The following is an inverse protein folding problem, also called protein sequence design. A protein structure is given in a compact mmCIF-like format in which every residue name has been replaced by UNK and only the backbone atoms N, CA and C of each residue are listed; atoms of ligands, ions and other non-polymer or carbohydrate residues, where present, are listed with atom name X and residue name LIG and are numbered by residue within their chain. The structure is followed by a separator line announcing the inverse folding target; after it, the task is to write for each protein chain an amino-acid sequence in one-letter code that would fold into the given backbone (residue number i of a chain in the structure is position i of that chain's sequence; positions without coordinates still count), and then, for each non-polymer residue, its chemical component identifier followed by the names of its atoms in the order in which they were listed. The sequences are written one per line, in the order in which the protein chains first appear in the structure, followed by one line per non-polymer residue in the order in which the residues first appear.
data_IF_297364296404
#
_entry.id   IF_297364296404
#
_cell.length_a   1.000
_cell.length_b   1.000
_cell.length_c   1.000
_cell.angle_alpha   90.00
_cell.angle_beta   90.00
_cell.angle_gamma   90.00
#
_symmetry.space_group_name_H-M   'P 1'
#
loop_
_entity.id
_entity.type
_entity.pdbx_description
1 polymer ?
#
# COMPACT_ATOMS: atom_id res chain seq x y z
N UNK A 1 -29.02 2.28 58.02
CA UNK A 1 -28.93 1.67 56.28
C UNK A 1 -30.16 0.66 56.15
N UNK A 2 -31.23 1.07 55.34
CA UNK A 2 -32.12 -0.09 54.98
C UNK A 2 -32.23 -0.16 53.25
N UNK A 3 -31.19 -1.05 53.11
CA UNK A 3 -31.07 -1.73 52.27
C UNK A 3 -32.35 -1.93 51.34
N UNK A 4 -32.74 -1.72 49.84
CA UNK A 4 -34.16 -1.61 49.58
C UNK A 4 -33.99 -2.46 48.11
N UNK A 5 -33.27 -3.73 48.44
CA UNK A 5 -33.32 -4.81 47.30
C UNK A 5 -34.56 -4.76 46.48
N UNK A 6 -34.42 -4.06 45.47
CA UNK A 6 -35.25 -3.97 44.29
C UNK A 6 -35.06 -5.43 43.57
N UNK A 7 -36.37 -6.54 43.67
CA UNK A 7 -36.00 -7.38 43.09
C UNK A 7 -36.02 -7.11 41.35
N UNK A 8 -35.50 -7.84 40.61
CA UNK A 8 -35.86 -7.41 39.07
C UNK A 8 -37.47 -8.15 38.91
N UNK A 9 -38.50 -7.61 38.36
CA UNK A 9 -39.54 -8.28 37.95
C UNK A 9 -39.30 -8.63 36.21
N UNK A 10 -39.05 -10.18 36.75
CA UNK A 10 -39.10 -11.06 35.68
C UNK A 10 -40.16 -11.38 35.17
N UNK A 11 -40.78 -10.87 34.16
CA UNK A 11 -41.58 -10.96 33.33
C UNK A 11 -42.55 -12.15 33.46
N UNK A 12 -43.68 -12.29 33.68
CA UNK A 12 -44.21 -14.04 33.78
C UNK A 12 -44.21 -14.63 32.65
N UNK A 13 -43.88 -14.23 31.47
CA UNK A 13 -43.64 -14.99 29.72
C UNK A 13 -42.73 -15.90 30.10
N UNK A 14 -41.68 -15.69 31.22
CA UNK A 14 -40.03 -16.48 30.69
C UNK A 14 -40.47 -17.75 32.40
N UNK A 15 -41.67 -17.73 33.13
CA UNK A 15 -42.09 -18.32 33.94
C UNK A 15 -42.41 -19.74 33.25
N UNK A 16 -43.17 -19.70 32.47
CA UNK A 16 -43.97 -20.81 31.92
C UNK A 16 -44.18 -20.30 30.52
N UNK A 17 -43.11 -20.89 29.63
CA UNK A 17 -43.08 -20.55 28.00
C UNK A 17 -44.60 -21.08 27.58
N UNK A 18 -45.08 -20.93 27.17
CA UNK A 18 -45.85 -21.67 25.97
C UNK A 18 -45.35 -22.75 24.71
N UNK A 19 -45.83 -24.01 24.98
CA UNK A 19 -44.54 -24.60 24.21
C UNK A 19 -45.12 -25.31 22.70
N UNK A 20 -46.20 -24.13 22.42
CA UNK A 20 -46.71 -24.38 20.93
C UNK A 20 -45.81 -23.25 20.39
N UNK A 21 -45.71 -21.85 20.85
CA UNK A 21 -44.82 -20.70 21.08
C UNK A 21 -43.53 -20.96 20.63
N UNK A 22 -42.72 -21.46 21.53
CA UNK A 22 -41.78 -22.06 21.35
C UNK A 22 -41.02 -23.02 20.14
N UNK A 23 -42.50 -23.68 20.10
CA UNK A 23 -41.94 -24.72 19.00
C UNK A 23 -42.01 -23.67 17.40
N UNK A 24 -43.13 -22.61 17.30
CA UNK A 24 -43.23 -22.14 16.19
C UNK A 24 -41.77 -21.13 16.05
N UNK A 25 -41.06 -20.55 17.18
CA UNK A 25 -39.97 -19.72 17.08
C UNK A 25 -38.74 -20.66 16.83
N UNK A 26 -38.74 -21.79 17.60
CA UNK A 26 -37.93 -22.86 16.98
C UNK A 26 -37.68 -22.94 15.34
N UNK A 27 -38.88 -23.35 14.39
CA UNK A 27 -39.13 -23.55 13.18
C UNK A 27 -38.94 -21.96 12.37
N UNK A 28 -39.33 -20.94 12.71
CA UNK A 28 -38.91 -19.70 12.08
C UNK A 28 -37.23 -19.44 12.06
N UNK A 29 -36.59 -19.79 13.17
CA UNK A 29 -35.34 -19.62 13.40
C UNK A 29 -34.35 -21.14 12.51
N UNK A 30 -35.30 -22.02 12.54
CA UNK A 30 -34.35 -23.36 11.63
C UNK A 30 -34.64 -22.68 10.49
N UNK A 31 -35.67 -21.85 10.08
CA UNK A 31 -35.88 -21.59 8.50
C UNK A 31 -35.24 -20.62 8.09
N UNK A 32 -34.75 -19.63 9.21
CA UNK A 32 -33.68 -18.40 9.15
C UNK A 32 -32.26 -18.55 8.93
N UNK A 33 -32.16 -19.75 9.39
CA UNK A 33 -30.44 -20.49 10.01
C UNK A 33 -30.33 -21.05 7.97
N UNK A 34 -31.58 -22.21 7.51
CA UNK A 34 -31.44 -22.61 5.99
C UNK A 34 -31.46 -21.82 5.36
N UNK A 35 -32.38 -20.65 4.95
CA UNK A 35 -32.49 -19.03 3.91
C UNK A 35 -30.70 -18.71 4.03
N UNK A 36 -30.56 -18.40 4.97
CA UNK A 36 -28.95 -18.07 5.47
C UNK A 36 -27.84 -18.55 4.83
N UNK A 37 -27.79 -20.08 5.24
CA UNK A 37 -27.28 -21.10 4.54
C UNK A 37 -26.91 -21.55 3.27
N UNK A 38 -28.11 -21.57 2.86
CA UNK A 38 -28.77 -21.32 1.10
C UNK A 38 -28.15 -20.34 0.19
N UNK A 39 -28.45 -18.84 0.99
CA UNK A 39 -28.00 -17.86 0.65
C UNK A 39 -26.29 -17.85 0.62
N UNK A 40 -25.84 -18.34 1.51
CA UNK A 40 -24.37 -17.94 1.27
C UNK A 40 -23.47 -19.29 0.88
N UNK A 41 -24.14 -20.36 0.39
CA UNK A 41 -23.40 -21.65 -0.60
C UNK A 41 -23.95 -20.80 -1.67
N UNK A 42 -24.47 -20.25 -2.15
CA UNK A 42 -24.81 -19.94 -3.40
C UNK A 42 -23.92 -18.03 -3.61
N UNK A 43 -23.45 -17.59 -3.06
CA UNK A 43 -22.45 -16.40 -3.12
C UNK A 43 -21.01 -17.12 -3.03
N UNK A 44 -20.84 -17.94 -2.25
CA UNK A 44 -19.27 -18.59 -2.27
C UNK A 44 -19.35 -19.61 -3.79
N UNK A 45 -20.74 -20.34 -4.17
CA UNK A 45 -20.55 -20.95 -5.36
C UNK A 45 -20.08 -20.04 -6.79
N UNK A 46 -20.77 -18.65 -6.50
CA UNK A 46 -20.57 -17.47 -7.23
C UNK A 46 -18.99 -17.15 -7.23
N UNK A 47 -18.86 -16.58 -6.27
CA UNK A 47 -17.43 -16.06 -6.19
C UNK A 47 -16.32 -17.50 -6.89
N UNK A 48 -16.44 -18.33 -5.98
CA UNK A 48 -15.73 -19.69 -6.76
C UNK A 48 -15.72 -19.68 -8.11
N UNK A 49 -16.84 -19.56 -8.87
CA UNK A 49 -16.46 -19.33 -10.33
C UNK A 49 -15.84 -18.37 -10.94
N UNK A 50 -16.32 -17.01 -10.86
CA UNK A 50 -15.91 -15.93 -10.99
C UNK A 50 -14.13 -15.93 -11.16
N UNK A 51 -14.25 -16.31 -9.88
CA UNK A 51 -12.29 -16.76 -9.58
C UNK A 51 -11.88 -17.80 -10.53
N UNK A 52 -12.45 -18.87 -10.92
CA UNK A 52 -12.28 -19.90 -12.10
C UNK A 52 -12.11 -19.06 -13.29
N UNK A 53 -13.12 -17.96 -13.68
CA UNK A 53 -13.17 -17.88 -14.87
C UNK A 53 -11.65 -16.93 -14.97
N UNK A 54 -11.73 -15.65 -14.04
CA UNK A 54 -10.73 -15.18 -14.02
C UNK A 54 -9.39 -15.54 -14.16
N UNK A 55 -9.05 -16.81 -13.23
CA UNK A 55 -8.11 -17.53 -13.19
C UNK A 55 -7.52 -17.89 -14.87
N UNK A 56 -8.49 -18.60 -15.31
CA UNK A 56 -8.78 -19.20 -16.84
C UNK A 56 -8.50 -18.27 -17.86
N UNK A 57 -8.43 -17.21 -17.34
CA UNK A 57 -8.36 -15.65 -18.58
C UNK A 57 -7.01 -15.25 -18.12
N UNK A 58 -6.31 -15.24 -17.18
CA UNK A 58 -4.89 -14.85 -16.76
C UNK A 58 -4.25 -15.92 -17.25
N UNK A 59 -4.52 -17.23 -17.42
CA UNK A 59 -3.79 -18.42 -17.86
C UNK A 59 -3.70 -17.69 -19.59
N UNK A 60 -4.58 -17.71 -19.99
CA UNK A 60 -5.26 -17.29 -21.64
C UNK A 60 -3.99 -16.35 -21.89
N UNK A 61 -4.02 -15.23 -21.53
CA UNK A 61 -3.34 -14.00 -21.50
C UNK A 61 -1.69 -14.57 -21.69
N UNK A 62 -1.29 -15.33 -20.38
CA UNK A 62 0.34 -15.80 -20.16
C UNK A 62 0.79 -16.43 -21.33
N UNK A 63 -0.61 -17.39 -21.62
CA UNK A 63 -0.50 -18.08 -22.87
C UNK A 63 0.10 -17.40 -24.04
N UNK A 64 -0.77 -16.56 -24.56
CA UNK A 64 -0.51 -15.72 -25.94
C UNK A 64 0.83 -14.81 -25.02
N UNK A 65 1.08 -14.00 -23.77
CA UNK A 65 3.03 -13.70 -23.90
C UNK A 65 3.64 -14.44 -24.28
N UNK A 66 3.68 -15.64 -23.56
CA UNK A 66 4.86 -16.41 -23.28
C UNK A 66 4.83 -17.20 -25.01
N UNK A 67 4.32 -17.30 -25.74
CA UNK A 67 4.47 -17.75 -27.37
C UNK A 67 4.76 -16.31 -28.10
N UNK A 68 3.97 -15.25 -27.77
CA UNK A 68 4.70 -14.31 -28.58
C UNK A 68 5.77 -13.13 -27.86
N UNK A 69 6.58 -13.75 -26.85
CA UNK A 69 7.43 -13.26 -25.63
C UNK A 69 8.93 -13.65 -27.29
N UNK A 70 9.44 -12.59 -27.37
CA UNK A 70 9.92 -12.41 -28.62
C UNK A 70 11.58 -13.24 -27.65
N UNK A 71 12.38 -13.93 -28.06
CA UNK A 71 13.31 -14.27 -27.38
C UNK A 71 14.40 -13.25 -27.25
N UNK A 72 13.94 -11.81 -26.33
CA UNK A 72 14.49 -11.22 -26.17
C UNK A 72 15.75 -11.23 -24.70
N UNK A 73 16.34 -12.34 -24.92
CA UNK A 73 17.09 -13.00 -23.88
C UNK A 73 18.48 -13.53 -24.44
N UNK A 74 19.40 -13.24 -25.41
CA UNK A 74 20.49 -14.08 -25.88
C UNK A 74 21.63 -12.64 -26.45
N UNK A 75 22.26 -11.76 -25.43
CA UNK A 75 23.35 -11.48 -25.69
C UNK A 75 24.07 -11.42 -23.92
N UNK A 76 25.00 -12.53 -23.93
CA UNK A 76 25.93 -12.10 -22.58
C UNK A 76 26.82 -11.29 -23.42
N UNK A 77 26.70 -9.86 -24.20
CA UNK A 77 28.08 -9.13 -24.30
C UNK A 77 28.35 -8.36 -23.41
N UNK A 78 30.18 -8.54 -23.35
CA UNK A 78 30.97 -7.51 -22.08
C UNK A 78 30.38 -6.22 -22.13
N UNK A 79 30.67 -5.54 -20.86
CA UNK A 79 30.74 -3.93 -20.74
C UNK A 79 31.81 -3.58 -21.50
N UNK A 80 31.43 -1.83 -22.05
CA UNK A 80 32.37 -0.92 -21.43
C UNK A 80 31.52 0.49 -20.93
N UNK A 81 31.40 0.81 -19.50
CA UNK A 81 31.67 1.66 -19.32
C UNK A 81 30.58 3.35 -20.17
N UNK A 82 30.05 3.59 -20.13
CA UNK A 82 29.30 5.16 -20.46
C UNK A 82 28.20 5.80 -19.72
N UNK A 83 28.73 6.92 -19.04
CA UNK A 83 28.44 7.73 -18.13
C UNK A 83 26.98 8.01 -18.82
N UNK A 84 25.93 7.99 -18.02
CA UNK A 84 24.51 8.62 -17.79
C UNK A 84 23.67 9.43 -16.64
N UNK A 85 24.09 9.70 -15.84
CA UNK A 85 23.69 10.32 -14.33
C UNK A 85 22.23 11.12 -14.56
N UNK A 86 21.70 10.43 -15.07
CA UNK A 86 20.15 11.33 -14.49
C UNK A 86 19.96 11.05 -13.23
N UNK A 87 20.29 12.36 -12.81
CA UNK A 87 20.23 13.12 -11.59
C UNK A 87 18.48 14.04 -11.69
N UNK A 88 17.84 12.78 -11.44
CA UNK A 88 16.34 13.32 -10.80
C UNK A 88 16.50 13.79 -9.40
N UNK A 89 17.13 14.78 -9.12
CA UNK A 89 17.27 15.35 -8.14
C UNK A 89 15.83 16.46 -7.67
N UNK A 90 14.78 15.77 -6.83
CA UNK A 90 13.48 16.51 -6.54
C UNK A 90 13.93 18.07 -6.11
N UNK A 91 14.13 18.92 -6.99
CA UNK A 91 14.42 20.14 -7.16
C UNK A 91 13.36 21.35 -6.24
N UNK A 92 14.32 21.61 -5.22
CA UNK A 92 13.33 22.93 -4.40
C UNK A 92 12.32 23.51 -5.54
N UNK A 93 11.57 24.40 -5.22
CA UNK A 93 10.29 25.56 -5.84
C UNK A 93 10.66 26.52 -5.15
N UNK A 94 11.96 27.72 -5.48
CA UNK A 94 12.02 28.95 -5.60
C UNK A 94 10.94 29.77 -6.30
N UNK A 95 9.85 30.33 -5.06
CA UNK A 95 8.98 31.43 -5.36
C UNK A 95 9.19 33.02 -6.43
N UNK A 96 9.60 33.16 -7.60
CA UNK A 96 9.58 34.57 -8.05
C UNK A 96 8.93 34.48 -9.16
N UNK A 97 6.87 35.51 -9.12
CA UNK A 97 6.40 36.17 -9.50
C UNK A 97 6.86 36.66 -11.20
N UNK A 98 6.12 36.90 -12.15
CA UNK A 98 5.77 37.67 -13.54
C UNK A 98 6.39 37.42 -15.06
N UNK A 99 6.44 36.99 -16.13
CA UNK A 99 5.45 37.69 -16.61
C UNK A 99 4.63 37.02 -17.82
N UNK A 100 3.49 37.77 -18.54
CA UNK A 100 2.64 37.26 -19.42
C UNK A 100 3.57 37.07 -20.51
N UNK A 101 3.58 36.88 -21.73
CA UNK A 101 2.86 36.43 -22.90
C UNK A 101 3.70 35.36 -24.10
N UNK A 102 2.84 34.49 -24.07
CA UNK A 102 2.48 34.62 -25.45
C UNK A 102 1.52 33.41 -26.13
N UNK A 103 0.25 33.52 -27.10
CA UNK A 103 -1.10 32.87 -27.20
C UNK A 103 -0.54 32.54 -28.42
N UNK A 104 -1.25 31.46 -28.70
CA UNK A 104 -1.01 31.10 -30.20
C UNK A 104 -0.28 30.38 -30.94
N UNK A 105 -0.21 28.86 -31.50
CA UNK A 105 -0.51 28.51 -32.35
C UNK A 105 -0.55 26.85 -32.33
N UNK A 106 -1.88 26.42 -33.22
CA UNK A 106 -2.67 25.30 -33.24
C UNK A 106 -2.11 23.96 -33.52
N UNK A 107 -2.73 22.86 -33.41
CA UNK A 107 -2.59 21.45 -33.20
C UNK A 107 -2.16 20.72 -34.19
N UNK A 108 -0.85 20.03 -34.27
CA UNK A 108 -1.05 18.76 -35.54
C UNK A 108 -0.40 17.54 -34.62
N UNK A 109 -0.98 16.18 -35.52
CA UNK A 109 -1.34 14.77 -35.03
C UNK A 109 -0.16 14.36 -34.96
N UNK A 110 0.09 13.19 -33.89
CA UNK A 110 0.97 12.10 -33.74
C UNK A 110 2.67 12.29 -33.18
N UNK A 111 2.10 11.81 -31.83
CA UNK A 111 3.42 11.35 -31.23
C UNK A 111 1.92 10.34 -30.54
N UNK A 112 2.40 9.00 -30.31
CA UNK A 112 2.03 7.88 -29.80
C UNK A 112 2.55 8.39 -28.30
N UNK A 113 1.62 8.54 -27.74
CA UNK A 113 2.68 8.64 -26.18
C UNK A 113 3.27 7.16 -25.91
N UNK A 114 4.43 7.06 -26.19
CA UNK A 114 5.18 5.84 -25.28
C UNK A 114 4.73 6.09 -23.94
N UNK A 115 4.27 4.48 -24.02
CA UNK A 115 3.73 3.54 -22.81
C UNK A 115 4.94 4.06 -21.87
N UNK A 116 4.41 4.78 -20.50
CA UNK A 116 5.31 4.53 -19.15
C UNK A 116 5.15 2.78 -19.35
N UNK A 117 6.63 2.64 -19.35
CA UNK A 117 7.09 1.26 -18.95
C UNK A 117 6.95 1.21 -17.30
N UNK A 118 5.86 1.11 -16.71
CA UNK A 118 5.59 0.57 -15.17
C UNK A 118 6.81 -0.50 -14.61
N UNK A 119 7.71 0.09 -14.68
CA UNK A 119 8.79 -0.74 -13.77
C UNK A 119 8.53 -1.88 -12.60
N UNK A 120 8.43 -3.02 -12.90
CA UNK A 120 8.89 -3.42 -12.18
C UNK A 120 8.45 -3.29 -10.71
N UNK A 121 8.02 -3.63 -9.49
CA UNK A 121 7.86 -3.29 -8.10
C UNK A 121 9.28 -3.18 -7.26
N UNK A 122 9.88 -4.52 -7.83
CA UNK A 122 11.45 -4.74 -7.40
C UNK A 122 12.44 -3.41 -7.69
N UNK A 123 12.43 -2.60 -9.03
CA UNK A 123 13.00 -1.47 -9.36
C UNK A 123 12.72 0.05 -8.00
N UNK A 124 11.50 -0.37 -7.99
CA UNK A 124 11.65 1.05 -7.21
C UNK A 124 11.76 1.22 -5.50
N UNK A 125 11.59 -0.02 -4.90
CA UNK A 125 11.88 -0.49 -3.92
C UNK A 125 13.65 -0.58 -4.01
N UNK A 126 14.30 -1.21 -4.93
CA UNK A 126 15.70 -0.49 -5.03
C UNK A 126 16.61 1.00 -5.67
N UNK A 127 15.71 1.48 -6.59
CA UNK A 127 15.95 3.40 -6.59
C UNK A 127 15.71 4.00 -5.22
N UNK A 128 14.80 3.68 -4.31
CA UNK A 128 14.68 4.88 -3.19
C UNK A 128 15.69 4.12 -2.22
N UNK A 129 15.91 2.43 -2.24
CA UNK A 129 17.35 2.28 -1.53
C UNK A 129 18.88 3.02 -2.00
N UNK A 130 18.56 2.80 -3.42
CA UNK A 130 19.70 3.82 -4.20
C UNK A 130 19.86 5.34 -3.58
N UNK A 131 18.54 6.11 -3.38
CA UNK A 131 19.04 7.22 -3.06
C UNK A 131 19.35 7.52 -1.71
N UNK A 132 19.13 6.50 -0.82
CA UNK A 132 19.30 6.73 0.87
C UNK A 132 20.89 6.18 0.95
N UNK A 133 21.37 5.32 -0.02
CA UNK A 133 22.77 5.04 -0.14
C UNK A 133 23.67 6.34 -0.63
N UNK A 134 23.05 6.77 -1.39
CA UNK A 134 23.64 8.30 -1.79
C UNK A 134 23.60 9.10 -0.20
N UNK A 135 22.77 9.68 0.75
CA UNK A 135 23.23 10.00 1.71
C UNK A 135 24.20 9.28 2.91
N UNK A 136 24.60 7.97 2.74
CA UNK A 136 25.18 7.39 3.54
C UNK A 136 26.74 7.73 3.05
N UNK A 137 27.35 7.70 2.09
CA UNK A 137 27.92 7.86 0.72
C UNK A 137 29.33 8.94 1.78
N UNK A 138 28.85 10.16 3.04
CA UNK A 138 29.47 11.25 3.51
C UNK A 138 29.30 11.25 4.75
N UNK A 139 28.58 10.11 5.31
CA UNK A 139 28.67 10.21 6.91
C UNK A 139 27.93 11.17 7.25
N UNK A 140 27.23 12.10 6.79
CA UNK A 140 26.55 13.58 6.88
C UNK A 140 25.22 12.77 7.74
N UNK A 141 24.59 12.11 8.21
CA UNK A 141 23.77 12.07 8.62
C UNK A 141 24.00 11.81 10.26
N UNK A 142 23.16 12.32 10.86
CA UNK A 142 22.95 12.45 12.61
C UNK A 142 23.03 11.24 13.32
N UNK A 143 23.91 11.23 13.95
CA UNK A 143 23.77 9.68 15.37
C UNK A 143 22.40 10.02 15.78
N UNK A 144 22.08 8.25 16.62
CA UNK A 144 20.75 8.56 16.66
C UNK A 144 21.02 9.10 18.01
N UNK A 145 20.12 10.17 18.73
CA UNK A 145 20.09 10.47 19.86
C UNK A 145 19.55 9.60 21.11
N UNK A 146 20.38 10.08 22.56
CA UNK A 146 19.60 8.64 24.00
C UNK A 146 18.25 9.47 23.70
N UNK A 147 17.57 8.04 23.65
CA UNK A 147 15.98 7.87 24.00
C UNK A 147 14.74 8.12 22.61
N UNK A 148 15.62 8.13 21.55
CA UNK A 148 15.10 8.29 19.71
C UNK A 148 14.68 6.65 19.73
N UNK A 149 13.48 6.58 19.29
CA UNK A 149 12.96 5.41 18.81
C UNK A 149 13.36 5.46 17.35
N UNK A 150 14.06 4.90 16.78
CA UNK A 150 14.31 4.61 15.77
C UNK A 150 14.23 3.10 14.67
N UNK A 151 13.39 3.60 13.35
CA UNK A 151 13.24 2.14 12.50
C UNK A 151 14.21 2.00 11.19
N UNK A 152 14.39 0.96 11.03
CA UNK A 152 15.45 0.71 10.08
C UNK A 152 14.50 1.11 8.72
N UNK A 153 15.66 1.92 7.64
CA UNK A 153 15.14 2.48 6.67
C UNK A 153 14.43 1.00 5.73
N UNK A 154 14.75 -0.29 5.33
CA UNK A 154 13.86 -0.96 4.94
C UNK A 154 12.80 -1.19 5.38
N UNK A 155 13.08 -1.61 6.58
CA UNK A 155 10.90 -1.08 7.52
C UNK A 155 10.48 -0.42 7.06
N UNK A 156 11.14 0.51 7.50
CA UNK A 156 10.10 1.81 7.22
C UNK A 156 9.49 2.29 5.93
N UNK A 157 10.34 1.65 4.44
CA UNK A 157 9.74 1.69 3.50
C UNK A 157 8.95 0.53 3.31
N UNK A 158 8.84 -0.93 4.11
CA UNK A 158 7.81 -1.46 3.45
C UNK A 158 6.95 -1.17 3.80
N UNK A 159 7.01 -0.37 5.42
CA UNK A 159 5.76 -0.09 5.58
C UNK A 159 4.82 0.83 4.64
N UNK A 160 5.85 2.20 4.40
CA UNK A 160 4.95 3.06 3.54
C UNK A 160 4.36 2.63 2.34
N UNK A 161 5.27 1.37 1.99
CA UNK A 161 4.22 1.10 0.60
C UNK A 161 2.69 -0.09 0.95
N UNK A 162 3.14 -0.19 2.24
CA UNK A 162 1.46 -0.95 2.58
C UNK A 162 0.54 0.29 2.68
N UNK A 163 1.25 1.44 2.85
CA UNK A 163 0.19 2.42 3.69
C UNK A 163 0.28 3.18 2.33
N UNK A 164 1.11 3.38 1.38
CA UNK A 164 0.47 4.17 -0.33
C UNK A 164 -0.36 4.28 -0.67
N UNK A 165 -1.56 3.71 -0.15
CA UNK A 165 -2.77 3.30 -1.42
C UNK A 165 -3.08 4.52 -2.24
N UNK A 166 -3.01 5.49 -1.86
CA UNK A 166 -3.57 7.12 -2.98
C UNK A 166 -2.10 7.55 -3.87
N UNK A 167 -1.24 6.55 -3.64
CA UNK A 167 -0.07 7.05 -4.70
C UNK A 167 0.70 8.14 -4.21
N UNK A 168 1.01 8.34 -3.07
CA UNK A 168 1.86 9.26 -2.97
C UNK A 168 3.55 9.16 -3.85
N UNK A 169 4.05 10.60 -4.44
CA UNK A 169 4.83 9.96 -5.14
C UNK A 169 6.21 10.21 -4.34
N UNK A 170 7.63 9.20 -4.81
CA UNK A 170 8.69 8.76 -3.93
C UNK A 170 9.55 9.96 -3.60
N UNK A 171 9.56 11.38 -4.36
CA UNK A 171 10.02 12.59 -4.12
C UNK A 171 9.17 13.37 -2.49
N UNK A 172 8.07 13.30 -2.70
CA UNK A 172 7.47 13.59 -1.46
C UNK A 172 7.61 12.84 -0.35
N UNK A 173 7.71 11.63 -0.40
CA UNK A 173 8.34 10.49 0.77
C UNK A 173 9.00 11.33 1.40
N UNK A 174 10.44 10.93 0.34
CA UNK A 174 11.98 11.37 0.47
C UNK A 174 12.00 12.26 1.55
N UNK A 175 11.30 13.51 0.96
CA UNK A 175 11.40 15.00 1.80
C UNK A 175 10.78 15.16 3.11
N UNK A 176 10.04 14.60 3.08
CA UNK A 176 8.97 14.41 4.43
C UNK A 176 9.99 13.27 5.61
N UNK A 177 10.45 12.50 5.35
CA UNK A 177 11.76 11.57 5.94
C UNK A 177 12.70 12.31 6.24
N UNK A 178 13.38 13.32 5.36
CA UNK A 178 14.55 13.33 5.53
C UNK A 178 15.23 14.05 6.89
N UNK A 179 14.31 14.92 7.69
CA UNK A 179 14.43 15.04 8.89
C UNK A 179 14.49 14.15 9.86
N UNK A 180 14.13 13.04 9.41
CA UNK A 180 13.99 11.80 10.59
C UNK A 180 15.24 10.65 10.17
N UNK A 181 16.14 10.78 9.10
CA UNK A 181 17.13 10.23 8.87
C UNK A 181 18.45 10.05 10.02
N UNK A 182 18.68 9.01 10.17
CA UNK A 182 19.83 8.60 11.29
C UNK A 182 21.08 7.44 10.98
N UNK A 183 21.89 7.63 10.94
CA UNK A 183 23.30 6.67 10.74
C UNK A 183 22.91 5.48 11.45
N UNK A 184 23.66 4.39 10.73
CA UNK A 184 23.58 3.11 11.09
C UNK A 184 23.91 3.28 12.86
N UNK A 185 23.26 2.43 13.67
CA UNK A 185 24.06 2.10 15.08
C UNK A 185 25.72 1.21 15.34
N UNK A 186 25.33 0.55 13.86
CA UNK A 186 26.39 -0.33 14.05
C UNK A 186 26.96 -0.81 12.73
N UNK A 187 28.28 -0.96 12.71
CA UNK A 187 29.01 -1.44 11.35
C UNK A 187 28.25 -2.74 11.03
N UNK A 188 28.05 -2.35 9.48
CA UNK A 188 26.90 -3.16 8.80
C UNK A 188 25.67 -2.54 8.94
N UNK A 189 25.02 -2.14 9.66
CA UNK A 189 23.46 -1.89 9.84
C UNK A 189 23.19 -0.81 8.63
N UNK A 190 21.73 -1.01 8.05
CA UNK A 190 21.52 0.15 7.11
C UNK A 190 20.88 1.28 8.00
N UNK A 191 20.85 2.24 7.57
CA UNK A 191 20.20 3.96 7.84
C UNK A 191 18.81 3.82 8.61
N UNK A 192 18.53 4.42 9.37
CA UNK A 192 17.56 4.50 10.46
C UNK A 192 16.44 5.77 10.17
N UNK A 193 15.36 5.34 9.91
CA UNK A 193 14.61 6.63 10.64
C UNK A 193 14.15 7.05 12.05
N UNK A 194 13.81 8.24 12.51
CA UNK A 194 13.18 8.73 13.47
C UNK A 194 11.65 7.92 13.35
N UNK A 195 11.12 7.01 14.53
CA UNK A 195 9.58 6.42 14.19
C UNK A 195 8.38 7.53 14.60
N UNK A 196 8.80 8.93 14.94
CA UNK A 196 7.32 9.58 14.98
C UNK A 196 7.43 9.81 13.94
N UNK A 197 8.76 10.60 13.13
CA UNK A 197 8.54 11.15 11.85
C UNK A 197 7.80 10.10 10.70
N UNK A 198 8.23 8.95 10.98
CA UNK A 198 7.56 7.62 9.78
C UNK A 198 6.35 7.84 9.89
N UNK A 199 5.17 7.53 10.95
CA UNK A 199 4.14 7.23 11.67
C UNK A 199 3.06 8.64 11.23
N UNK A 200 3.88 9.78 11.37
CA UNK A 200 2.97 11.34 11.11
C UNK A 200 3.14 11.28 9.62
N UNK A 201 3.80 10.86 8.82
CA UNK A 201 3.90 10.56 7.13
C UNK A 201 2.86 9.45 7.14
N UNK A 202 2.78 8.32 7.62
CA UNK A 202 1.57 7.27 7.41
C UNK A 202 0.37 7.91 7.79
N UNK A 203 0.18 8.66 8.50
CA UNK A 203 -1.28 9.35 8.96
C UNK A 203 -1.71 10.56 8.09
N UNK A 204 -0.48 11.15 7.12
CA UNK A 204 -0.46 11.47 5.83
C UNK A 204 -1.41 11.09 4.54
N UNK A 205 -0.66 9.89 4.53
CA UNK A 205 -0.91 8.94 3.33
C UNK A 205 -1.74 8.17 3.45
N UNK A 206 -2.74 7.90 4.37
CA UNK A 206 -3.74 6.93 4.66
C UNK A 206 -4.94 7.74 5.92
N UNK A 207 -5.20 8.97 5.21
CA UNK A 207 -6.44 9.61 6.24
C UNK A 207 -7.55 8.31 6.59
N UNK A 208 -7.44 7.96 7.52
CA UNK A 208 -8.91 6.57 8.20
C UNK A 208 -10.33 7.62 7.89
#
# INVERSE_FOLDING_TARGET
MKSTDRTPNVTKWTLNPNPTRVRDNQRRHRARVKARTESLEAQLNATQQELQAAQARIHELESFITVNRPLFFSEQGELPVGLGSSNSGCGEPTFTTLDERFRQQDPDRNAVATFLEVAPTDEIASAMFSTVQHYDKDDKLPPVAAGESTTLCRVAYEIIEQHNMTGVEPCEIEHCLQPGFRRPTREGEECRVETTILYALIDRISPV
#
